data_IF_577426135449
#
_entry.id   IF_577426135449
#
_cell.length_a   1.000
_cell.length_b   1.000
_cell.length_c   1.000
_cell.angle_alpha   90.00
_cell.angle_beta   90.00
_cell.angle_gamma   90.00
#
_symmetry.space_group_name_H-M   'P 1'
#
loop_
_entity.id
_entity.type
_entity.pdbx_description
1 polymer ?
#
# COMPACT_ATOMS: atom_id res chain seq x y z
N UNK A 1 -50.89 53.62 31.34
CA UNK A 1 -49.91 53.35 31.42
C UNK A 1 -49.54 51.79 31.03
N UNK A 2 -50.92 51.18 30.45
CA UNK A 2 -51.01 49.71 30.37
C UNK A 2 -50.83 49.35 28.73
N UNK A 3 -51.38 50.41 27.98
CA UNK A 3 -51.78 49.99 26.27
C UNK A 3 -50.11 50.06 25.88
N UNK A 4 -49.54 50.57 25.95
CA UNK A 4 -48.17 51.54 25.08
C UNK A 4 -47.19 50.07 26.03
N UNK A 5 -47.00 50.16 27.05
CA UNK A 5 -45.85 49.04 27.62
C UNK A 5 -46.22 47.43 26.83
N UNK A 6 -47.10 47.03 27.10
CA UNK A 6 -47.93 45.86 26.38
C UNK A 6 -47.53 45.73 24.87
N UNK A 7 -47.69 47.01 24.12
CA UNK A 7 -47.17 46.78 22.57
C UNK A 7 -45.64 46.75 22.30
N UNK A 8 -44.91 47.77 23.11
CA UNK A 8 -43.41 47.96 23.20
C UNK A 8 -42.97 46.21 23.63
N UNK A 9 -43.74 45.71 24.45
CA UNK A 9 -43.35 44.39 24.86
C UNK A 9 -43.04 43.06 23.56
N UNK A 10 -44.46 43.23 23.16
CA UNK A 10 -44.52 42.18 21.76
C UNK A 10 -43.56 42.64 20.63
N UNK A 11 -42.93 43.54 20.41
CA UNK A 11 -41.90 44.70 19.89
C UNK A 11 -40.82 44.05 19.60
N UNK A 12 -40.67 44.19 21.12
CA UNK A 12 -38.93 43.75 21.75
C UNK A 12 -38.98 41.94 21.46
N UNK A 13 -39.77 41.58 21.72
CA UNK A 13 -40.08 39.78 21.56
C UNK A 13 -39.88 39.26 20.04
N UNK A 14 -40.88 39.89 19.81
CA UNK A 14 -40.69 39.53 17.56
C UNK A 14 -39.31 39.84 16.92
N UNK A 15 -38.66 41.17 17.79
CA UNK A 15 -37.70 41.35 17.44
C UNK A 15 -36.32 40.78 17.79
N UNK A 16 -36.30 39.90 18.82
CA UNK A 16 -35.40 39.39 19.53
C UNK A 16 -35.78 37.87 18.99
N UNK A 17 -36.87 37.42 18.66
CA UNK A 17 -37.40 36.21 17.87
C UNK A 17 -36.62 36.35 16.27
N UNK A 18 -36.69 37.06 15.28
CA UNK A 18 -36.17 37.69 14.42
C UNK A 18 -34.83 37.48 14.14
N UNK A 19 -33.81 38.11 15.50
CA UNK A 19 -32.61 37.94 15.53
C UNK A 19 -31.76 36.87 15.79
N UNK A 20 -32.54 35.91 16.28
CA UNK A 20 -32.19 34.63 16.56
C UNK A 20 -32.56 33.69 15.92
N UNK A 21 -33.36 33.77 14.50
CA UNK A 21 -33.67 33.01 13.51
C UNK A 21 -32.76 33.51 12.61
N UNK A 22 -32.48 34.74 12.42
CA UNK A 22 -30.83 35.05 11.51
C UNK A 22 -29.92 34.90 12.13
N UNK A 23 -29.33 34.38 12.97
CA UNK A 23 -28.01 33.82 14.03
C UNK A 23 -28.17 32.66 13.40
N UNK A 24 -29.63 31.94 13.56
CA UNK A 24 -29.11 30.47 13.12
C UNK A 24 -28.90 30.05 11.64
N UNK A 25 -29.74 31.06 10.92
CA UNK A 25 -29.62 30.93 9.41
C UNK A 25 -28.05 31.16 8.90
N UNK A 26 -27.39 32.24 9.38
CA UNK A 26 -25.81 32.50 9.56
C UNK A 26 -24.96 31.40 9.82
N UNK A 27 -25.29 30.57 10.64
CA UNK A 27 -24.53 29.44 11.28
C UNK A 27 -24.71 28.04 10.30
N UNK A 28 -25.77 28.21 9.15
CA UNK A 28 -26.05 27.19 8.65
C UNK A 28 -25.22 27.19 7.13
N UNK A 29 -25.04 28.92 6.88
CA UNK A 29 -24.37 29.12 5.23
C UNK A 29 -22.99 29.00 5.91
N UNK A 30 -22.26 29.18 6.61
CA UNK A 30 -20.69 28.83 6.46
C UNK A 30 -20.29 27.20 6.40
N UNK A 31 -21.02 26.82 5.78
CA UNK A 31 -20.01 25.46 5.65
C UNK A 31 -18.65 25.62 5.25
N UNK A 32 -17.95 25.67 5.94
CA UNK A 32 -16.47 25.62 5.68
C UNK A 32 -15.96 24.11 5.14
N UNK A 33 -16.15 24.69 4.28
CA UNK A 33 -15.45 23.40 2.81
C UNK A 33 -14.13 23.48 3.93
N UNK A 34 -13.94 22.62 4.51
CA UNK A 34 -12.37 22.11 4.75
C UNK A 34 -12.18 21.30 3.80
N UNK A 35 -11.50 21.62 2.58
CA UNK A 35 -10.88 21.17 1.50
C UNK A 35 -9.92 20.40 2.29
N UNK A 36 -10.63 18.99 2.74
CA UNK A 36 -9.77 18.22 3.27
C UNK A 36 -8.37 17.81 1.53
N UNK A 37 -7.63 18.87 1.46
CA UNK A 37 -6.28 18.50 0.40
C UNK A 37 -5.88 17.10 1.02
N UNK A 38 -6.74 15.80 0.15
CA UNK A 38 -6.01 14.53 0.79
C UNK A 38 -4.61 14.35 0.42
N UNK A 39 -3.85 14.45 1.65
CA UNK A 39 -2.19 14.19 1.19
C UNK A 39 -2.24 13.29 -0.21
N UNK A 40 -1.41 13.61 -1.02
CA UNK A 40 -1.15 12.88 -2.31
C UNK A 40 -0.04 12.37 -1.52
N UNK A 41 -0.52 11.37 -0.99
CA UNK A 41 0.04 9.78 -0.40
C UNK A 41 0.51 9.31 -1.85
N UNK A 42 1.59 8.69 -1.36
CA UNK A 42 2.36 7.86 -2.58
C UNK A 42 1.46 6.53 -2.16
N UNK A 43 1.12 6.23 -3.76
CA UNK A 43 0.28 4.82 -3.68
C UNK A 43 0.75 3.54 -3.35
N UNK A 44 0.58 2.31 -2.47
CA UNK A 44 1.01 1.23 -2.79
C UNK A 44 0.81 0.45 -4.03
N UNK A 45 1.44 -0.28 -4.44
CA UNK A 45 0.91 -1.45 -5.48
C UNK A 45 0.89 -2.57 -5.33
N UNK A 46 0.27 -3.35 -5.30
CA UNK A 46 0.49 -4.93 -4.89
C UNK A 46 -0.66 -5.68 -6.03
N UNK A 47 -0.26 -6.86 -5.81
CA UNK A 47 -0.83 -8.22 -6.64
C UNK A 47 -1.78 -8.47 -5.70
N UNK A 48 -3.14 -8.58 -5.88
CA UNK A 48 -3.82 -9.20 -5.53
C UNK A 48 -5.27 -10.35 -6.09
N UNK A 49 -6.04 -11.01 -5.29
CA UNK A 49 -6.87 -11.87 -6.04
C UNK A 49 -7.91 -12.22 -4.85
N UNK A 50 -8.97 -12.83 -5.50
CA UNK A 50 -10.47 -13.40 -4.70
C UNK A 50 -9.93 -14.90 -4.28
N UNK A 51 -9.03 -15.34 -4.67
CA UNK A 51 -8.57 -16.80 -4.50
C UNK A 51 -7.45 -16.93 -3.62
N UNK A 52 -7.09 -16.86 -2.69
CA UNK A 52 -5.66 -17.13 -1.86
C UNK A 52 -4.77 -18.76 -2.50
N UNK A 53 -6.17 -19.63 -1.81
CA UNK A 53 -6.45 -20.89 -2.02
C UNK A 53 -6.75 -21.16 -3.06
N UNK A 54 -6.53 -21.66 -4.04
CA UNK A 54 -7.10 -22.08 -5.34
C UNK A 54 -7.04 -23.59 -5.54
N UNK A 55 -8.30 -24.04 -6.30
CA UNK A 55 -8.03 -25.68 -6.82
C UNK A 55 -6.88 -25.70 -8.02
N UNK A 56 -6.65 -26.97 -8.07
CA UNK A 56 -5.56 -27.33 -8.95
C UNK A 56 -6.97 -27.83 -10.48
N UNK A 57 -6.32 -27.28 -11.38
CA UNK A 57 -7.26 -27.13 -12.47
C UNK A 57 -7.72 -25.99 -12.86
N UNK A 58 -7.91 -25.03 -11.90
CA UNK A 58 -8.74 -23.66 -11.94
C UNK A 58 -8.08 -22.60 -12.44
N UNK A 59 -8.54 -21.61 -13.07
CA UNK A 59 -8.10 -20.79 -13.43
C UNK A 59 -8.38 -19.44 -12.85
N UNK A 60 -7.40 -18.33 -11.87
CA UNK A 60 -7.48 -17.43 -10.96
C UNK A 60 -7.11 -15.97 -11.60
N UNK A 61 -7.93 -15.42 -11.18
CA UNK A 61 -7.76 -14.03 -11.64
C UNK A 61 -6.62 -13.43 -10.35
N UNK A 62 -5.48 -12.32 -11.47
CA UNK A 62 -4.16 -11.98 -10.60
C UNK A 62 -4.82 -10.46 -11.01
N UNK A 63 -5.35 -9.40 -9.96
CA UNK A 63 -5.18 -7.99 -10.06
C UNK A 63 -4.16 -7.38 -9.99
N UNK A 64 -4.02 -6.22 -10.26
CA UNK A 64 -2.78 -5.34 -10.23
C UNK A 64 -3.55 -4.60 -9.66
N UNK A 65 -3.48 -3.75 -8.05
CA UNK A 65 -3.93 -2.65 -7.53
C UNK A 65 -3.13 -1.89 -7.19
N UNK A 66 -3.56 -0.33 -7.65
CA UNK A 66 -2.88 0.76 -7.31
C UNK A 66 -3.51 1.38 -6.19
N UNK A 67 -3.31 2.40 -4.98
CA UNK A 67 -4.20 3.13 -3.89
C UNK A 67 -3.31 2.64 -2.36
N UNK A 68 -4.14 2.87 -1.57
CA UNK A 68 -3.68 3.28 -0.01
C UNK A 68 -4.40 2.61 0.71
N UNK A 69 -3.97 2.10 2.17
CA UNK A 69 -4.90 0.98 3.30
C UNK A 69 -5.03 -0.31 3.05
N UNK A 70 -4.52 -0.88 1.68
CA UNK A 70 -4.97 -1.96 0.95
C UNK A 70 -6.31 -1.50 0.18
N UNK A 71 -6.63 -0.86 -0.05
CA UNK A 71 -7.85 -0.47 -0.88
C UNK A 71 -7.62 0.38 -1.95
N UNK A 72 -7.84 0.01 -3.12
CA UNK A 72 -7.29 1.02 -4.85
C UNK A 72 -7.96 0.48 -6.27
N UNK A 73 -7.70 0.90 -6.67
CA UNK A 73 -7.86 0.52 -8.28
C UNK A 73 -7.21 -0.16 -8.49
N UNK A 74 -7.92 -1.29 -9.46
CA UNK A 74 -6.95 -2.15 -10.44
C UNK A 74 -6.89 -1.37 -11.19
N UNK A 75 -5.76 -1.98 -11.96
CA UNK A 75 -4.87 -1.74 -13.19
C UNK A 75 -5.04 -2.65 -14.26
N UNK A 76 -5.01 -1.67 -15.11
CA UNK A 76 -4.77 -3.07 -16.89
C UNK A 76 -3.89 -3.64 -17.06
N UNK A 77 -4.11 -4.74 -17.50
CA UNK A 77 -2.38 -5.25 -17.75
C UNK A 77 -1.87 -3.89 -19.12
N UNK A 78 -0.60 -3.92 -19.05
CA UNK A 78 -0.01 -2.58 -20.11
C UNK A 78 1.65 -3.60 -20.02
N UNK A 79 2.14 -4.31 -21.03
CA UNK A 79 3.33 -4.70 -21.33
C UNK A 79 4.57 -3.77 -21.25
N UNK A 80 3.87 -1.85 -21.49
CA UNK A 80 5.21 -1.25 -21.09
C UNK A 80 5.34 -0.58 -20.21
N UNK A 81 4.45 -1.30 -18.94
CA UNK A 81 4.47 -0.54 -18.04
C UNK A 81 5.00 -1.55 -16.87
N UNK A 82 5.97 -2.70 -17.14
CA UNK A 82 6.39 -3.48 -16.38
C UNK A 82 7.43 -4.01 -17.46
N UNK A 83 8.90 -4.79 -16.62
CA UNK A 83 9.87 -4.97 -17.08
C UNK A 83 9.49 -6.49 -16.86
N UNK A 84 8.73 -7.14 -15.58
CA UNK A 84 8.69 -8.40 -15.38
C UNK A 84 7.05 -8.75 -14.69
N UNK A 85 6.84 -9.90 -15.17
CA UNK A 85 5.13 -10.55 -15.02
C UNK A 85 5.30 -12.12 -14.94
N UNK A 86 5.35 -12.62 -13.65
CA UNK A 86 5.39 -13.70 -14.07
C UNK A 86 5.56 -14.56 -12.63
N UNK A 87 5.09 -15.89 -12.84
CA UNK A 87 5.01 -16.90 -11.18
C UNK A 87 6.37 -17.89 -11.32
N UNK A 88 6.42 -18.02 -10.23
CA UNK A 88 7.38 -18.95 -10.03
C UNK A 88 6.77 -20.54 -8.91
N UNK A 89 6.26 -21.80 -9.20
CA UNK A 89 6.43 -23.07 -8.65
C UNK A 89 7.52 -23.38 -8.50
N UNK A 90 7.73 -24.65 -8.24
CA UNK A 90 8.90 -25.51 -7.45
C UNK A 90 10.06 -25.60 -8.21
N UNK A 91 9.65 -25.74 -9.63
CA UNK A 91 9.94 -26.39 -10.88
C UNK A 91 10.34 -25.32 -11.69
N UNK A 92 9.61 -24.19 -12.03
CA UNK A 92 10.26 -22.83 -12.89
C UNK A 92 9.14 -21.76 -12.72
N UNK A 93 10.09 -20.68 -13.49
CA UNK A 93 9.40 -19.32 -13.88
C UNK A 93 8.72 -19.56 -14.90
N UNK A 94 7.61 -19.05 -15.09
CA UNK A 94 6.61 -18.62 -16.04
C UNK A 94 6.21 -17.55 -16.12
N UNK A 95 6.19 -17.14 -17.42
CA UNK A 95 5.99 -15.34 -18.02
C UNK A 95 4.48 -15.64 -17.93
N UNK A 96 3.83 -14.52 -17.57
CA UNK A 96 2.26 -13.99 -17.36
C UNK A 96 2.24 -13.16 -18.82
N UNK A 97 1.72 -13.42 -19.67
CA UNK A 97 0.56 -12.66 -20.84
C UNK A 97 -0.43 -12.80 -20.69
N UNK A 98 -1.01 -11.45 -20.95
CA UNK A 98 -2.43 -11.40 -21.16
C UNK A 98 -2.96 -10.02 -22.37
N UNK A 99 -3.64 -9.77 -22.39
CA UNK A 99 -4.03 -8.56 -23.77
C UNK A 99 -4.08 -7.02 -22.90
N UNK A 100 -3.33 -6.44 -24.07
CA UNK A 100 -3.35 -4.96 -23.56
C UNK A 100 -4.82 -4.49 -23.17
N UNK A 101 -5.10 -4.10 -22.25
CA UNK A 101 -6.44 -3.56 -21.20
C UNK A 101 -7.08 -4.44 -20.38
N UNK A 102 -6.42 -5.62 -20.70
CA UNK A 102 -7.06 -6.53 -19.48
C UNK A 102 -7.13 -6.29 -18.39
N UNK A 103 -8.87 -6.66 -17.56
CA UNK A 103 -8.74 -6.65 -16.25
C UNK A 103 -9.55 -7.38 -15.75
N UNK A 104 -9.28 -8.36 -15.06
CA UNK A 104 -8.09 -8.73 -14.06
C UNK A 104 -6.55 -8.22 -14.86
N UNK A 105 -5.36 -7.87 -14.37
CA UNK A 105 -4.56 -8.08 -15.36
C UNK A 105 -3.80 -9.61 -15.38
N UNK A 106 -4.32 -10.32 -14.95
CA UNK A 106 -3.71 -11.69 -15.82
C UNK A 106 -4.67 -12.54 -14.97
N UNK A 107 -5.11 -13.95 -15.84
CA UNK A 107 -5.62 -14.94 -15.24
C UNK A 107 -4.50 -16.03 -15.55
N UNK A 108 -4.52 -16.80 -14.00
CA UNK A 108 -3.42 -17.68 -13.63
C UNK A 108 -3.94 -18.97 -13.82
N UNK A 109 -3.46 -20.19 -14.67
CA UNK A 109 -3.62 -21.61 -14.74
C UNK A 109 -3.03 -22.05 -13.57
N UNK A 110 -3.39 -23.07 -12.76
CA UNK A 110 -3.45 -23.43 -11.79
C UNK A 110 -3.30 -24.95 -12.05
N UNK A 111 -2.04 -25.26 -11.99
CA UNK A 111 -1.84 -27.11 -13.12
C UNK A 111 -0.90 -27.60 -11.60
N UNK A 112 -0.25 -27.43 -10.49
CA UNK A 112 0.64 -27.74 -9.69
C UNK A 112 0.23 -27.24 -8.13
N UNK A 113 0.60 -28.51 -7.40
CA UNK A 113 0.21 -28.41 -6.33
C UNK A 113 1.77 -28.22 -5.53
N UNK A 114 1.52 -27.12 -4.83
CA UNK A 114 2.31 -26.18 -3.72
C UNK A 114 2.41 -24.88 -3.72
N UNK A 115 3.54 -24.25 -3.01
CA UNK A 115 3.45 -22.94 -3.05
C UNK A 115 3.51 -22.23 -3.89
N UNK A 116 2.62 -21.10 -4.91
CA UNK A 116 3.37 -20.48 -6.17
C UNK A 116 3.57 -18.69 -5.55
N UNK A 117 4.26 -18.11 -6.62
CA UNK A 117 4.90 -16.87 -6.33
C UNK A 117 4.39 -16.18 -7.40
N UNK A 118 3.67 -15.12 -7.38
CA UNK A 118 3.39 -14.40 -8.25
C UNK A 118 4.52 -13.02 -8.13
N UNK A 119 4.41 -12.32 -9.45
CA UNK A 119 5.80 -11.77 -9.15
C UNK A 119 5.73 -10.47 -10.24
N UNK A 120 5.38 -8.81 -9.54
CA UNK A 120 5.64 -8.22 -10.72
C UNK A 120 6.22 -7.11 -10.40
N UNK A 121 7.08 -6.66 -11.63
CA UNK A 121 8.40 -5.44 -11.76
C UNK A 121 8.02 -4.12 -12.16
N UNK A 122 7.51 -2.79 -12.20
CA UNK A 122 7.53 -2.10 -12.66
C UNK A 122 8.81 -1.62 -13.13
N UNK A 123 8.36 -0.79 -14.30
CA UNK A 123 9.65 -0.20 -15.24
C UNK A 123 9.33 1.12 -14.63
N UNK A 124 10.72 1.64 -14.42
CA UNK A 124 10.57 3.40 -13.88
C UNK A 124 9.35 3.99 -14.64
N UNK A 125 9.14 4.80 -13.32
CA UNK A 125 8.15 5.77 -13.68
C UNK A 125 8.70 6.92 -12.59
N UNK A 126 8.24 8.33 -12.72
CA UNK A 126 8.44 9.48 -11.57
C UNK A 126 7.02 10.49 -11.26
N UNK A 127 6.76 11.18 -10.19
CA UNK A 127 6.24 11.84 -9.50
C UNK A 127 7.15 13.12 -9.44
N UNK A 128 6.43 14.12 -9.58
CA UNK A 128 6.83 15.98 -9.01
C UNK A 128 6.23 16.31 -7.79
N UNK A 129 7.09 16.46 -7.32
CA UNK A 129 6.68 17.28 -5.81
C UNK A 129 7.09 18.85 -5.68
N UNK A 130 5.61 19.07 -5.64
CA UNK A 130 4.94 20.91 -5.75
C UNK A 130 5.38 21.42 -4.21
N UNK A 131 6.03 20.70 -3.40
CA UNK A 131 6.42 21.22 -2.41
C UNK A 131 7.11 20.38 -1.67
N UNK A 132 8.13 20.45 -1.05
CA UNK A 132 8.88 19.81 0.29
C UNK A 132 8.11 18.59 1.40
N UNK A 133 7.33 19.58 1.95
CA UNK A 133 6.27 19.30 2.86
C UNK A 133 5.53 17.72 2.38
N UNK A 134 5.14 17.29 1.00
CA UNK A 134 4.47 16.00 0.22
C UNK A 134 5.56 15.14 0.60
N UNK A 135 6.91 15.49 -0.01
CA UNK A 135 8.28 14.69 0.02
C UNK A 135 8.09 13.98 1.28
N UNK A 136 8.62 14.99 2.70
CA UNK A 136 8.69 14.93 3.91
C UNK A 136 7.69 14.18 4.73
N UNK A 137 6.62 14.43 4.24
CA UNK A 137 5.42 13.40 5.26
C UNK A 137 5.45 12.09 4.40
N UNK A 138 5.82 11.79 3.01
CA UNK A 138 5.61 10.69 2.54
C UNK A 138 7.34 9.84 3.23
N UNK A 139 8.17 10.67 2.86
CA UNK A 139 9.43 10.14 3.85
C UNK A 139 9.28 9.53 5.09
N UNK A 140 8.80 10.70 5.79
CA UNK A 140 7.99 10.03 7.25
C UNK A 140 7.19 8.59 7.69
N UNK A 141 6.12 8.82 6.72
CA UNK A 141 5.48 7.76 6.92
C UNK A 141 6.06 6.30 6.58
N UNK A 142 6.77 6.22 5.80
CA UNK A 142 7.63 5.24 4.86
C UNK A 142 8.94 4.72 5.93
N UNK A 143 8.91 5.49 7.04
CA UNK A 143 10.32 5.66 8.03
C UNK A 143 11.36 5.94 7.33
N UNK A 144 11.50 7.08 6.46
CA UNK A 144 13.04 7.29 5.76
C UNK A 144 13.03 8.84 5.88
N UNK A 145 12.91 9.10 7.23
CA UNK A 145 13.04 10.58 8.08
C UNK A 145 14.67 10.80 7.35
N UNK A 146 15.47 10.12 7.41
CA UNK A 146 17.01 10.44 6.87
C UNK A 146 17.08 10.98 5.74
N UNK A 147 16.20 10.94 5.13
CA UNK A 147 16.23 11.80 3.56
C UNK A 147 15.49 12.99 3.42
N UNK A 148 14.75 13.39 4.74
CA UNK A 148 14.08 14.53 4.96
C UNK A 148 15.50 15.46 5.65
N UNK A 149 16.27 15.36 6.36
CA UNK A 149 17.71 15.72 6.76
C UNK A 149 18.11 15.91 5.60
N UNK A 150 18.43 15.02 4.72
CA UNK A 150 19.35 14.91 3.56
C UNK A 150 19.07 16.22 2.59
N UNK A 151 18.11 16.02 2.08
CA UNK A 151 17.05 16.67 1.38
C UNK A 151 17.99 18.64 2.01
N UNK A 152 17.63 19.02 3.23
CA UNK A 152 17.55 19.91 3.85
C UNK A 152 19.41 20.18 3.94
N UNK A 153 19.77 19.14 4.21
CA UNK A 153 21.03 19.40 4.42
C UNK A 153 22.26 19.43 3.17
N UNK A 154 21.93 19.26 1.79
CA UNK A 154 22.08 18.92 0.49
C UNK A 154 21.55 20.73 -0.07
N UNK A 155 20.86 21.42 0.59
CA UNK A 155 20.20 22.45 -0.30
C UNK A 155 19.55 22.25 -1.15
N UNK A 156 18.75 21.04 -1.39
CA UNK A 156 18.02 20.81 -2.64
C UNK A 156 16.75 21.23 -2.73
N UNK A 157 16.47 21.79 -4.01
CA UNK A 157 14.87 22.42 -4.44
C UNK A 157 13.73 22.05 -3.15
N UNK A 158 13.36 23.12 -2.85
CA UNK A 158 11.95 22.89 -1.48
C UNK A 158 10.89 22.87 -2.69
N UNK A 159 10.51 22.99 -3.88
CA UNK A 159 9.27 22.90 -4.96
C UNK A 159 9.84 21.86 -6.37
N UNK A 160 8.75 21.79 -7.18
CA UNK A 160 9.01 21.63 -8.41
C UNK A 160 10.16 20.09 -8.59
N UNK A 161 10.45 19.50 -7.58
CA UNK A 161 11.72 18.58 -7.94
C UNK A 161 11.26 16.98 -7.99
N UNK A 162 11.82 16.07 -8.93
CA UNK A 162 11.02 14.78 -9.12
C UNK A 162 11.89 13.54 -7.93
N UNK A 163 11.30 12.67 -7.89
CA UNK A 163 11.48 11.35 -7.55
C UNK A 163 11.29 10.31 -8.79
N UNK A 164 12.15 9.47 -9.08
CA UNK A 164 11.88 8.02 -10.34
C UNK A 164 11.86 7.04 -9.06
N UNK A 165 10.38 6.03 -9.09
CA UNK A 165 10.36 5.33 -8.35
C UNK A 165 9.96 3.46 -9.29
N UNK A 166 10.00 2.58 -8.88
CA UNK A 166 10.43 1.22 -8.86
C UNK A 166 9.29 0.56 -7.86
N UNK A 167 8.55 -0.21 -8.46
CA UNK A 167 7.89 -0.99 -7.22
C UNK A 167 7.93 -2.92 -7.67
N UNK A 168 7.73 -3.31 -7.17
CA UNK A 168 8.15 -4.65 -6.70
C UNK A 168 7.14 -5.40 -6.15
N UNK A 169 6.22 -6.24 -6.61
CA UNK A 169 5.02 -7.00 -6.07
C UNK A 169 5.44 -8.08 -5.95
N UNK A 170 5.12 -9.10 -4.94
CA UNK A 170 4.71 -10.60 -4.81
C UNK A 170 3.57 -11.12 -4.03
N UNK A 171 3.19 -11.80 -5.03
CA UNK A 171 1.41 -12.51 -4.30
C UNK A 171 2.10 -13.82 -3.90
N UNK A 172 1.34 -14.73 -2.76
CA UNK A 172 1.41 -16.09 -2.41
C UNK A 172 -0.31 -16.42 -2.65
N UNK A 173 0.49 -18.03 -3.57
CA UNK A 173 -0.97 -18.69 -3.63
C UNK A 173 -0.68 -20.07 -2.87
N UNK A 174 -1.77 -21.04 -2.14
CA UNK A 174 -1.51 -21.98 -1.61
C UNK A 174 -2.01 -22.88 -2.17
N UNK A 175 -1.25 -23.58 -2.92
CA UNK A 175 -2.30 -24.80 -4.28
C UNK A 175 -2.49 -26.26 -3.41
N UNK A 176 -3.64 -26.59 -3.34
CA UNK A 176 -3.46 -28.06 -2.63
C UNK A 176 -3.11 -28.32 -1.18
N UNK A 177 -2.14 -29.04 -0.93
CA UNK A 177 -1.36 -28.79 0.41
C UNK A 177 -0.09 -27.62 0.20
N UNK A 178 -0.38 -26.74 -0.45
CA UNK A 178 0.52 -25.41 -0.21
C UNK A 178 1.86 -25.91 0.31
N UNK A 179 2.51 -27.18 0.12
CA UNK A 179 3.75 -27.78 0.09
C UNK A 179 4.93 -26.23 -0.04
N UNK A 180 5.76 -26.38 0.62
CA UNK A 180 6.92 -25.05 -0.25
C UNK A 180 7.39 -24.04 0.69
N UNK A 181 7.95 -23.47 -0.17
CA UNK A 181 8.25 -21.67 0.86
C UNK A 181 9.18 -20.75 0.04
N UNK A 182 8.66 -19.58 0.10
CA UNK A 182 9.04 -18.50 -0.66
C UNK A 182 10.30 -18.32 -0.75
N UNK A 183 11.28 -17.86 -1.90
CA UNK A 183 12.62 -17.87 -2.13
C UNK A 183 12.89 -15.83 -2.53
N UNK A 184 14.25 -15.95 -1.86
CA UNK A 184 14.71 -14.82 -3.02
C UNK A 184 14.92 -15.15 -4.27
N UNK A 185 14.16 -14.26 -5.34
CA UNK A 185 13.77 -14.25 -6.78
C UNK A 185 15.29 -12.74 -7.12
N UNK A 186 15.53 -12.44 -6.81
CA UNK A 186 16.78 -11.50 -7.10
C UNK A 186 16.20 -10.25 -7.30
N UNK A 187 15.13 -10.10 -6.90
CA UNK A 187 14.83 -8.75 -7.15
C UNK A 187 15.55 -7.29 -6.13
N UNK A 188 15.73 -6.16 -6.84
CA UNK A 188 16.22 -5.23 -6.63
C UNK A 188 16.01 -4.85 -4.80
N UNK A 189 14.43 -4.67 -4.64
CA UNK A 189 13.82 -4.69 -3.33
C UNK A 189 13.07 -5.89 -3.28
N UNK A 190 13.28 -6.96 -2.55
CA UNK A 190 12.58 -7.49 -2.14
C UNK A 190 11.88 -8.28 -0.70
N UNK A 191 10.72 -8.30 -0.57
CA UNK A 191 10.62 -9.09 0.62
C UNK A 191 10.25 -10.65 0.55
N UNK A 192 10.78 -11.51 1.26
CA UNK A 192 10.56 -12.94 1.09
C UNK A 192 9.39 -13.09 2.59
N UNK A 193 8.80 -14.11 2.64
CA UNK A 193 8.33 -15.16 3.34
C UNK A 193 8.85 -16.09 4.27
N UNK A 194 9.69 -15.73 5.52
CA UNK A 194 10.08 -16.93 6.06
C UNK A 194 8.70 -18.12 6.12
N UNK A 195 8.10 -17.61 6.65
CA UNK A 195 7.26 -18.41 7.18
C UNK A 195 6.26 -18.62 6.14
N UNK A 196 5.49 -20.19 5.66
CA UNK A 196 4.83 -20.26 4.57
C UNK A 196 3.05 -20.07 5.18
N UNK A 197 2.61 -19.33 4.63
CA UNK A 197 1.24 -18.26 5.37
C UNK A 197 -0.20 -20.19 5.22
N UNK A 198 0.15 -20.62 4.46
CA UNK A 198 -0.57 -22.19 3.97
C UNK A 198 -0.78 -23.15 5.02
N UNK A 199 0.47 -23.26 5.49
CA UNK A 199 0.74 -24.34 6.58
C UNK A 199 0.83 -24.39 7.95
N UNK A 200 0.32 -25.01 8.77
CA UNK A 200 -0.80 -24.83 10.00
C UNK A 200 0.91 -25.00 10.84
N UNK A 201 1.18 -23.64 11.45
CA UNK A 201 2.33 -23.63 12.33
C UNK A 201 1.68 -23.32 14.06
N UNK A 202 2.50 -24.15 14.84
CA UNK A 202 2.27 -23.97 16.21
C UNK A 202 1.90 -22.62 17.13
N UNK A 203 2.23 -21.83 15.62
CA UNK A 203 2.25 -20.61 16.33
C UNK A 203 1.95 -19.22 15.03
N UNK A 204 1.06 -18.63 15.80
CA UNK A 204 0.49 -17.49 14.58
C UNK A 204 1.76 -16.52 14.01
N UNK A 205 2.80 -16.39 14.56
CA UNK A 205 4.47 -15.80 13.81
C UNK A 205 4.08 -15.50 12.64
N UNK A 206 4.48 -14.89 11.97
CA UNK A 206 4.82 -14.62 10.54
C UNK A 206 6.14 -13.98 10.94
N UNK A 207 7.13 -14.55 9.91
CA UNK A 207 8.49 -13.99 9.88
C UNK A 207 8.43 -13.77 8.37
N UNK A 208 8.85 -12.55 7.73
CA UNK A 208 9.52 -11.74 6.79
C UNK A 208 10.75 -11.47 6.58
N UNK A 209 11.31 -11.39 5.58
CA UNK A 209 12.84 -10.89 5.71
C UNK A 209 13.25 -10.04 4.19
N UNK A 210 13.15 -8.72 4.50
CA UNK A 210 13.90 -7.42 3.91
C UNK A 210 14.83 -7.66 3.08
N UNK A 211 15.22 -7.88 1.65
CA UNK A 211 16.55 -7.41 0.99
C UNK A 211 16.34 -6.30 0.25
N UNK A 212 17.70 -5.47 0.10
CA UNK A 212 17.96 -4.56 -1.08
C UNK A 212 19.07 -4.88 -1.77
N UNK A 213 19.20 -5.04 -3.12
CA UNK A 213 20.64 -5.60 -3.44
C UNK A 213 20.43 -6.87 -2.79
N UNK A 214 19.64 -7.33 -2.91
CA UNK A 214 20.35 -8.93 -1.88
C UNK A 214 20.87 -9.11 -0.77
N UNK A 215 20.86 -8.29 -0.43
CA UNK A 215 21.46 -8.07 1.19
C UNK A 215 20.62 -7.51 2.12
N UNK A 216 20.57 -8.44 3.11
CA UNK A 216 19.76 -7.92 4.23
C UNK A 216 19.71 -6.57 4.71
N UNK A 217 18.51 -5.88 4.97
CA UNK A 217 17.72 -4.55 5.71
C UNK A 217 17.62 -4.88 7.51
N UNK A 218 19.07 -3.83 7.88
CA UNK A 218 18.58 -3.69 9.18
C UNK A 218 17.93 -2.54 9.50
N UNK A 219 17.02 -2.47 11.03
CA UNK A 219 16.13 -1.12 11.38
C UNK A 219 15.52 -0.58 10.03
N UNK A 220 14.46 -1.44 9.24
CA UNK A 220 13.74 -0.75 8.57
C UNK A 220 12.61 -0.96 9.03
N UNK A 221 11.62 -0.06 8.36
CA UNK A 221 10.44 -0.14 9.00
C UNK A 221 9.54 -1.26 7.85
N UNK A 222 8.81 -1.81 8.33
CA UNK A 222 8.06 -2.62 7.37
C UNK A 222 6.35 -2.36 8.05
N UNK A 223 5.56 -1.87 6.82
CA UNK A 223 4.42 -1.48 6.88
C UNK A 223 3.12 -2.74 7.16
N UNK A 224 2.32 -3.30 7.98
CA UNK A 224 1.62 -4.45 7.20
C UNK A 224 0.15 -4.06 7.55
N UNK A 225 -0.62 -4.36 6.15
CA UNK A 225 -2.30 -4.13 6.01
C UNK A 225 -2.60 -5.32 6.16
N UNK A 226 -3.37 -5.46 7.43
CA UNK A 226 -4.30 -7.12 7.70
C UNK A 226 -5.74 -6.18 7.17
N UNK A 227 -6.30 -7.34 6.34
CA UNK A 227 -7.73 -6.79 6.11
C UNK A 227 -8.45 -8.28 6.71
N UNK A 228 -9.83 -8.40 7.33
CA UNK A 228 -10.38 -9.23 7.68
C UNK A 228 -11.87 -9.50 6.28
N UNK A 229 -12.39 -10.08 6.67
CA UNK A 229 -13.53 -10.77 5.38
C UNK A 229 -14.61 -9.72 5.51
N UNK A 230 -14.64 -8.68 6.82
CA UNK A 230 -16.25 -7.89 6.42
C UNK A 230 -15.05 -6.44 5.78
N UNK A 231 -13.43 -6.68 5.40
CA UNK A 231 -13.10 -5.68 4.24
C UNK A 231 -12.48 -4.19 5.00
N UNK A 232 -12.91 -4.79 6.49
CA UNK A 232 -12.03 -3.57 7.37
C UNK A 232 -10.79 -3.89 7.70
N UNK A 233 -9.39 -2.57 7.50
CA UNK A 233 -7.82 -2.90 7.37
C UNK A 233 -7.29 -2.55 8.35
N UNK A 234 -6.61 -2.69 9.32
CA UNK A 234 -5.82 -2.66 10.59
C UNK A 234 -4.31 -2.13 9.71
N UNK A 235 -3.63 -1.39 10.82
CA UNK A 235 -2.52 -1.02 10.00
C UNK A 235 -1.00 -1.15 11.22
N UNK A 236 -0.31 -2.21 11.04
CA UNK A 236 1.12 -1.95 12.23
C UNK A 236 2.09 -1.96 11.17
N UNK A 237 2.74 -1.35 12.42
CA UNK A 237 4.33 -1.13 12.08
C UNK A 237 5.28 -1.92 12.78
N UNK A 238 6.39 -2.87 11.99
CA UNK A 238 7.24 -3.74 12.76
C UNK A 238 8.45 -2.90 12.08
N UNK A 239 10.02 -3.04 12.89
CA UNK A 239 11.42 -2.81 12.77
C UNK A 239 11.94 -4.50 12.14
N UNK A 240 13.11 -4.37 10.84
CA UNK A 240 13.64 -5.49 10.93
C UNK A 240 15.01 -5.42 12.15
N UNK A 241 15.47 -6.35 12.04
CA UNK A 241 16.49 -6.83 13.23
C UNK A 241 18.03 -6.88 12.06
N UNK A 242 18.68 -7.26 12.70
CA UNK A 242 20.02 -7.09 12.04
C UNK A 242 20.37 -8.28 10.74
N UNK A 243 19.51 -9.17 10.43
CA UNK A 243 19.40 -10.03 9.79
C UNK A 243 18.03 -10.10 8.59
N UNK A 244 17.89 -8.70 8.94
CA UNK A 244 16.79 -7.88 8.11
C UNK A 244 15.22 -8.52 7.93
N UNK A 245 15.36 -9.18 9.49
CA UNK A 245 14.05 -10.14 9.34
C UNK A 245 13.54 -9.02 10.31
N UNK A 246 11.56 -9.48 10.31
CA UNK A 246 10.50 -8.91 10.65
C UNK A 246 9.64 -9.94 11.24
N UNK A 247 8.84 -9.77 11.96
CA UNK A 247 8.05 -10.59 13.06
C UNK A 247 6.87 -9.46 13.02
N UNK A 248 5.79 -10.54 13.05
CA UNK A 248 4.08 -9.97 13.22
C UNK A 248 3.36 -11.19 13.87
N UNK A 249 2.13 -11.31 14.60
CA UNK A 249 1.00 -11.93 14.45
C UNK A 249 0.24 -11.96 13.19
N UNK A 250 -0.08 -12.68 12.54
CA UNK A 250 -0.82 -13.47 11.31
C UNK A 250 -2.10 -13.84 12.12
N UNK A 251 -3.22 -12.99 11.79
CA UNK A 251 -4.62 -13.39 12.41
C UNK A 251 -4.92 -14.64 10.81
N UNK A 252 -5.40 -15.68 11.54
CA UNK A 252 -6.05 -16.76 10.11
C UNK A 252 -7.32 -16.22 9.71
N UNK A 253 -7.03 -16.37 8.17
CA UNK A 253 -8.26 -16.25 7.71
C UNK A 253 -8.03 -14.85 6.68
N UNK A 254 -7.54 -13.76 7.21
CA UNK A 254 -7.00 -12.41 6.69
C UNK A 254 -6.33 -12.24 6.21
N UNK A 255 -6.37 -11.47 5.08
CA UNK A 255 -5.45 -11.29 3.72
C UNK A 255 -4.68 -10.05 4.46
N UNK A 256 -3.67 -10.11 3.54
CA UNK A 256 -1.86 -9.61 3.84
C UNK A 256 -1.49 -8.47 3.11
N UNK A 257 -1.38 -7.59 3.06
CA UNK A 257 -0.20 -6.40 2.19
C UNK A 257 1.06 -6.20 3.30
N UNK A 258 2.45 -6.79 3.04
CA UNK A 258 3.31 -6.22 3.48
C UNK A 258 4.11 -5.35 2.67
N UNK A 259 4.72 -4.23 2.99
CA UNK A 259 4.82 -2.77 2.64
C UNK A 259 6.02 -2.70 2.94
N UNK A 260 6.87 -1.98 2.30
CA UNK A 260 8.46 -1.29 2.43
C UNK A 260 8.77 -0.44 1.43
N UNK A 261 9.56 0.69 1.97
CA UNK A 261 9.63 1.60 0.70
C UNK A 261 11.15 1.82 1.23
N UNK A 262 12.45 1.91 -0.13
CA UNK A 262 13.47 2.44 0.54
C UNK A 262 13.88 3.66 -0.46
N UNK A 263 14.37 4.78 0.11
CA UNK A 263 14.83 6.13 -0.95
C UNK A 263 16.15 5.97 -0.84
N UNK A 264 16.77 6.36 -2.27
CA UNK A 264 18.20 6.82 -2.70
C UNK A 264 18.28 8.34 -2.96
N UNK A 265 19.15 8.74 -2.22
CA UNK A 265 19.45 10.21 -2.99
C UNK A 265 20.15 9.86 -4.31
N UNK A 266 19.84 10.46 -5.22
CA UNK A 266 20.68 10.50 -6.58
C UNK A 266 21.65 10.93 -6.83
N UNK A 267 23.11 11.13 -6.75
CA UNK A 267 24.45 11.39 -6.84
C UNK A 267 24.52 12.21 -8.01
N UNK A 268 24.18 12.22 -9.08
CA UNK A 268 24.24 12.83 -10.43
C UNK A 268 22.92 13.41 -10.66
N UNK A 269 21.92 14.09 -9.59
CA UNK A 269 20.20 14.20 -10.48
C UNK A 269 20.12 14.89 -11.45
N UNK A 270 19.59 14.52 -12.64
CA UNK A 270 19.40 14.97 -14.34
C UNK A 270 17.77 14.99 -14.28
N UNK A 271 17.45 16.33 -15.22
CA UNK A 271 15.92 16.57 -14.89
C UNK A 271 15.07 16.70 -13.58
N UNK A 272 15.86 17.58 -12.49
CA UNK A 272 15.09 17.66 -11.06
C UNK A 272 14.92 16.37 -10.69
N UNK A 273 15.29 15.07 -11.06
CA UNK A 273 14.90 13.98 -10.21
C UNK A 273 16.49 13.69 -9.15
N UNK A 274 15.78 14.15 -7.98
CA UNK A 274 16.81 14.01 -7.04
C UNK A 274 16.94 12.81 -5.95
N UNK A 275 15.65 12.16 -6.25
CA UNK A 275 15.17 10.40 -5.21
C UNK A 275 14.75 9.75 -6.35
N UNK A 276 15.15 8.51 -5.83
CA UNK A 276 14.38 7.50 -5.93
C UNK A 276 14.66 6.69 -5.19
N UNK A 277 12.72 6.05 -5.63
CA UNK A 277 12.49 5.15 -4.55
C UNK A 277 12.09 3.51 -4.99
N UNK A 278 12.13 2.55 -3.79
CA UNK A 278 12.12 1.33 -4.56
C UNK A 278 11.18 1.17 -3.36
N UNK A 279 10.18 0.38 -3.73
CA UNK A 279 8.94 -0.18 -3.18
C UNK A 279 8.46 -1.83 -3.13
N UNK A 280 9.07 -2.33 -2.20
CA UNK A 280 8.82 -4.25 -2.13
C UNK A 280 7.28 -4.27 -1.53
N UNK A 281 5.86 -5.00 -1.56
CA UNK A 281 4.83 -5.07 -1.37
C UNK A 281 4.87 -6.92 -1.45
N UNK A 282 4.20 -7.44 -0.61
CA UNK A 282 3.87 -9.18 -0.60
C UNK A 282 2.39 -9.06 0.05
N UNK A 283 1.78 -9.67 -0.59
CA UNK A 283 0.62 -10.16 -0.57
C UNK A 283 0.30 -11.56 0.02
N UNK A 284 -1.07 -12.20 0.38
CA UNK A 284 -1.17 -13.46 1.05
C UNK A 284 -2.04 -13.27 1.58
N UNK A 285 -3.05 -14.65 1.69
CA UNK A 285 -3.83 -14.68 2.90
C UNK A 285 -3.84 -15.84 3.86
N UNK A 286 -3.84 -15.75 5.18
CA UNK A 286 -3.09 -16.11 6.60
C UNK A 286 -4.34 -17.45 6.56
N UNK A 287 -4.37 -18.71 6.30
CA UNK A 287 -5.14 -20.06 5.62
C UNK A 287 -4.82 -21.00 7.18
N UNK A 288 -5.74 -21.16 7.52
CA UNK A 288 -6.21 -22.27 8.55
C UNK A 288 -6.99 -23.05 7.27
N UNK A 289 -6.11 -24.42 7.26
CA UNK A 289 -6.27 -25.72 7.36
C UNK A 289 -7.28 -26.06 7.97
N UNK A 290 -8.24 -25.70 8.23
CA UNK A 290 -9.47 -26.66 8.95
C UNK A 290 -9.80 -27.82 8.39
N UNK A 291 -8.90 -28.95 9.68
CA UNK A 291 -9.47 -30.05 9.14
C UNK A 291 -10.85 -30.90 8.82
#
# INVERSE_FOLDING_TARGET
KTFVQRRMKKVKIKLLFFLKLQLKILIIGSGFFISIASPMISHEMWLDTTTFHPAIGSDIPISLKNGQTFDGIELSYFKNRFSEFYYVNDKQKIEIESRMGDVPAAILPIESNGLITGVYVSKKSSISYKSFQKFANFASEKGEEWAIKRHIDAKLPEDNFKEDYYRFSKILLGVGDANGSDKSLGLKHELVALTNPYIKSQSDDFFVKLLFNGKPQENRQITIFERNDEKQVSVQTIFTNAKGIGKFKATQGNDYLVDNVILELNKNPQNDVYWTSYWAALTFRSFNVSN
#
